data_IF_360114646441
#
_entry.id   IF_360114646441
#
_cell.length_a   1.000
_cell.length_b   1.000
_cell.length_c   1.000
_cell.angle_alpha   90.00
_cell.angle_beta   90.00
_cell.angle_gamma   90.00
#
_symmetry.space_group_name_H-M   'P 1'
#
loop_
_entity.id
_entity.type
_entity.pdbx_description
1 polymer ?
#
# COMPACT_ATOMS: atom_id res chain seq x y z
N UNK A 1 1.84 -16.83 11.03
CA UNK A 1 2.77 -16.50 10.68
C UNK A 1 2.53 -15.35 9.67
N UNK A 2 2.89 -13.84 10.03
CA UNK A 2 3.14 -12.77 9.46
C UNK A 2 3.80 -12.91 8.41
N UNK A 3 3.92 -13.16 7.44
CA UNK A 3 5.15 -13.23 6.24
C UNK A 3 6.21 -12.53 6.27
N UNK A 4 5.58 -10.76 6.71
CA UNK A 4 5.94 -9.82 5.97
C UNK A 4 5.38 -8.81 7.41
N UNK A 5 6.20 -8.62 8.03
CA UNK A 5 6.37 -7.61 9.46
C UNK A 5 6.16 -6.01 9.39
N UNK A 6 6.87 -5.70 7.96
CA UNK A 6 6.45 -4.20 7.45
C UNK A 6 6.01 -3.86 6.18
N UNK A 7 5.28 -2.50 6.02
CA UNK A 7 4.85 -2.48 4.48
C UNK A 7 5.85 -2.63 3.38
N UNK A 8 7.05 -2.31 3.89
CA UNK A 8 8.51 -2.26 3.32
C UNK A 8 8.50 -3.98 2.75
N UNK A 9 8.53 -4.88 3.75
CA UNK A 9 8.51 -6.46 3.21
C UNK A 9 7.46 -6.20 2.27
N UNK A 10 6.61 -5.76 2.71
CA UNK A 10 5.35 -6.51 1.50
C UNK A 10 5.61 -6.06 -0.03
N UNK A 11 5.92 -4.56 0.10
CA UNK A 11 6.05 -4.14 -1.48
C UNK A 11 7.33 -4.56 -1.58
N UNK A 12 8.42 -4.95 -1.51
CA UNK A 12 9.86 -5.57 -1.42
C UNK A 12 9.21 -6.90 -2.36
N UNK A 13 8.03 -7.73 -0.99
CA UNK A 13 8.16 -9.05 -2.12
C UNK A 13 6.96 -8.70 -3.51
N UNK A 14 6.08 -7.96 -3.55
CA UNK A 14 5.18 -7.80 -4.20
C UNK A 14 6.04 -7.17 -5.53
N UNK A 15 7.30 -6.44 -5.38
CA UNK A 15 7.72 -6.15 -6.66
C UNK A 15 9.00 -7.15 -6.79
N UNK A 16 9.28 -8.07 -6.35
CA UNK A 16 10.02 -9.45 -6.36
C UNK A 16 9.39 -10.55 -6.85
N UNK A 17 8.07 -10.31 -7.36
CA UNK A 17 7.33 -11.31 -7.58
C UNK A 17 6.91 -12.63 -6.44
N UNK A 18 6.88 -12.10 -5.55
CA UNK A 18 7.44 -13.34 -4.26
C UNK A 18 5.84 -13.23 -4.07
N UNK A 19 4.95 -12.28 -4.23
CA UNK A 19 3.58 -12.26 -3.47
C UNK A 19 2.57 -11.44 -5.26
N UNK A 20 1.62 -12.19 -5.04
CA UNK A 20 0.67 -11.26 -5.86
C UNK A 20 -0.22 -10.20 -5.57
N UNK A 21 -0.15 -9.01 -6.20
CA UNK A 21 -0.89 -8.08 -5.73
C UNK A 21 -2.52 -8.51 -5.39
N UNK A 22 -2.80 -8.32 -4.45
CA UNK A 22 -4.34 -8.77 -4.49
C UNK A 22 -5.00 -7.57 -3.25
N UNK A 23 -6.17 -7.66 -3.39
CA UNK A 23 -7.06 -6.85 -2.93
C UNK A 23 -7.36 -7.25 -1.38
N UNK A 24 -6.57 -8.15 -0.45
CA UNK A 24 -6.94 -8.82 0.81
C UNK A 24 -4.93 -8.34 1.04
N UNK A 25 -4.63 -7.11 0.98
CA UNK A 25 -2.84 -6.93 1.62
C UNK A 25 -3.39 -7.10 2.97
N UNK A 26 -2.18 -7.52 3.99
CA UNK A 26 -2.34 -7.26 5.51
C UNK A 26 -1.67 -5.60 5.50
N UNK A 27 -2.42 -5.34 6.62
CA UNK A 27 -2.34 -3.59 6.50
C UNK A 27 -1.24 -3.61 8.07
N UNK A 28 -0.44 -2.73 8.72
CA UNK A 28 0.47 -2.44 9.15
C UNK A 28 0.18 -1.41 10.35
N UNK A 29 -1.21 -0.98 10.12
CA UNK A 29 -1.54 -0.08 11.78
C UNK A 29 -1.91 1.10 10.95
N UNK A 30 -3.05 1.67 12.15
CA UNK A 30 -3.10 3.44 10.99
C UNK A 30 -4.38 3.19 11.10
N UNK A 31 -5.10 4.43 11.10
CA UNK A 31 -6.70 4.66 10.07
C UNK A 31 -6.62 4.33 9.25
N UNK A 32 -7.94 3.67 8.47
CA UNK A 32 -7.95 3.36 7.01
C UNK A 32 -8.11 4.29 6.06
N UNK A 33 -7.71 4.53 5.60
CA UNK A 33 -7.66 5.57 4.17
C UNK A 33 -8.40 5.57 3.41
N UNK A 34 -9.23 6.90 3.84
CA UNK A 34 -10.68 7.08 2.88
C UNK A 34 -10.37 7.19 1.25
N UNK A 35 -11.61 6.31 0.41
CA UNK A 35 -11.24 6.69 -0.74
C UNK A 35 -9.89 6.12 -1.96
N UNK A 36 -9.69 4.70 -1.11
CA UNK A 36 -8.81 4.17 -2.18
C UNK A 36 -8.81 3.14 -3.11
N UNK A 37 -8.25 3.08 -4.19
CA UNK A 37 -8.28 2.26 -5.74
C UNK A 37 -8.01 0.60 -5.64
N UNK A 38 -8.28 0.22 -6.35
CA UNK A 38 -8.83 -1.35 -5.83
C UNK A 38 -7.78 -2.45 -5.09
N UNK A 39 -6.67 -1.90 -5.61
CA UNK A 39 -5.49 -2.61 -4.33
C UNK A 39 -4.77 -1.88 -3.93
N UNK A 40 -4.28 -2.20 -2.48
CA UNK A 40 -3.90 -1.04 -1.76
C UNK A 40 -3.70 -1.47 -0.11
N UNK A 41 -2.24 -1.04 0.47
CA UNK A 41 -1.81 -1.33 1.78
C UNK A 41 -1.69 -0.25 2.69
N UNK A 42 -1.42 0.10 3.78
CA UNK A 42 -1.09 0.85 4.41
C UNK A 42 -0.25 0.98 5.95
N UNK A 43 0.69 2.15 6.46
CA UNK A 43 1.50 1.57 7.79
C UNK A 43 0.77 3.16 7.81
N UNK A 44 1.14 3.46 9.77
CA UNK A 44 0.82 4.29 9.94
C UNK A 44 1.83 5.87 9.44
N UNK A 45 2.53 5.70 8.79
CA UNK A 45 3.25 6.63 8.11
C UNK A 45 3.33 6.82 6.29
N UNK A 46 2.78 5.74 6.08
CA UNK A 46 2.70 5.48 4.18
C UNK A 46 1.80 4.83 3.92
N UNK A 47 1.38 5.02 2.81
CA UNK A 47 0.72 4.63 1.95
C UNK A 47 0.75 3.54 0.65
N UNK A 48 0.36 2.36 0.48
CA UNK A 48 1.30 1.61 -0.57
C UNK A 48 -0.23 1.59 -1.96
N UNK A 49 -0.77 2.33 -2.52
CA UNK A 49 -1.25 1.87 -3.83
C UNK A 49 -0.69 1.02 -5.31
N UNK A 50 -1.87 0.54 -5.81
CA UNK A 50 -1.24 0.02 -7.08
C UNK A 50 -2.08 -0.54 -8.08
N UNK A 51 -2.37 -0.57 -9.40
CA UNK A 51 -3.02 -2.20 -10.10
C UNK A 51 -2.15 -3.11 -10.37
N UNK A 52 -0.58 -3.31 -10.46
CA UNK A 52 0.03 -4.38 -10.41
C UNK A 52 1.42 -3.91 -9.72
N UNK A 53 2.35 -4.90 -10.10
CA UNK A 53 3.61 -4.80 -9.36
C UNK A 53 4.55 -3.63 -9.54
N UNK A 54 4.28 -3.53 -11.43
CA UNK A 54 5.49 -2.28 -11.92
C UNK A 54 4.52 -1.28 -11.77
N UNK A 55 3.55 -0.91 -11.23
CA UNK A 55 2.69 0.09 -11.12
C UNK A 55 2.41 0.53 -9.52
N UNK A 56 2.89 -0.08 -8.81
CA UNK A 56 3.25 -0.39 -7.45
C UNK A 56 3.41 1.15 -7.01
N UNK A 57 3.58 1.46 -5.79
CA UNK A 57 3.82 2.69 -5.56
C UNK A 57 3.84 2.84 -4.10
N UNK A 58 4.75 3.72 -3.15
CA UNK A 58 4.81 3.74 -1.69
C UNK A 58 4.85 5.45 -2.08
N UNK A 59 3.26 6.07 -0.87
CA UNK A 59 3.39 6.96 -0.99
C UNK A 59 3.36 7.69 0.56
N UNK A 60 3.93 9.24 0.99
CA UNK A 60 3.51 8.94 2.69
C UNK A 60 2.21 9.43 3.07
N UNK A 61 2.07 8.92 3.90
CA UNK A 61 0.60 9.95 4.64
C UNK A 61 -0.16 11.02 4.44
N UNK A 62 1.07 12.21 4.57
CA UNK A 62 0.81 12.97 4.19
C UNK A 62 0.46 13.70 2.81
N UNK A 63 1.66 12.60 2.01
CA UNK A 63 1.00 13.36 1.06
C UNK A 63 0.34 12.83 0.31
N UNK A 64 -0.45 11.59 0.59
CA UNK A 64 -2.01 11.11 0.30
C UNK A 64 -3.10 11.92 0.71
N UNK A 65 -3.06 12.44 2.28
CA UNK A 65 -3.77 13.57 2.96
C UNK A 65 -4.12 14.91 2.06
N UNK A 66 -3.30 15.58 1.46
CA UNK A 66 -2.25 16.51 1.09
C UNK A 66 -3.11 16.35 -0.23
N UNK A 67 -3.28 15.75 -0.89
CA UNK A 67 -2.85 15.94 -2.67
C UNK A 67 -4.23 15.12 -3.55
N UNK A 68 -5.46 14.34 -2.41
CA UNK A 68 -6.93 13.81 -2.71
C UNK A 68 -7.72 14.99 -3.96
N UNK A 69 -7.14 15.96 -4.49
CA UNK A 69 -8.11 16.60 -5.32
C UNK A 69 -8.07 15.79 -6.69
N UNK A 70 -9.22 14.75 -6.76
CA UNK A 70 -9.89 14.49 -7.95
C UNK A 70 -10.61 15.71 -8.40
N UNK A 71 -10.32 16.19 -10.26
CA UNK A 71 -10.62 16.88 -10.66
C UNK A 71 -11.51 15.98 -11.53
#
# INVERSE_FOLDING_TARGET
MVRYATLDSLYLAIKNGEIDLSANLPTFGGDEPIDVPEIWSWDPYRFMTGTCAADLILIPRDEWEGDVKYD
#
